data_IF_748321267153
#
_entry.id   IF_748321267153
#
_cell.length_a   1.000
_cell.length_b   1.000
_cell.length_c   1.000
_cell.angle_alpha   90.00
_cell.angle_beta   90.00
_cell.angle_gamma   90.00
#
_symmetry.space_group_name_H-M   'P 1'
#
loop_
_entity.id
_entity.type
_entity.pdbx_description
1 polymer ?
#
# COMPACT_ATOMS: atom_id res chain seq x y z
N UNK A 1 -14.76 -11.12 3.36
CA UNK A 1 -14.60 -9.79 4.49
C UNK A 1 -15.37 -10.29 5.69
N UNK A 2 -14.43 -10.52 6.82
CA UNK A 2 -14.51 -10.46 8.31
C UNK A 2 -13.69 -9.19 8.71
N UNK A 3 -14.57 -8.66 9.80
CA UNK A 3 -13.56 -7.46 10.17
C UNK A 3 -13.52 -7.74 11.67
N UNK A 4 -12.91 -6.81 12.48
CA UNK A 4 -13.02 -6.72 13.83
C UNK A 4 -13.56 -5.03 13.94
N UNK A 5 -14.28 -4.55 15.68
CA UNK A 5 -14.57 -3.32 15.25
C UNK A 5 -13.45 -2.57 15.97
N UNK A 6 -12.13 -3.17 16.71
CA UNK A 6 -11.31 -2.30 17.38
C UNK A 6 -10.38 -2.20 15.97
N UNK A 7 -10.00 -2.73 15.27
CA UNK A 7 -9.25 -2.35 14.26
C UNK A 7 -9.89 -1.70 12.84
N UNK A 8 -11.27 -1.52 12.97
CA UNK A 8 -11.67 -0.84 12.37
C UNK A 8 -11.66 0.58 12.50
N UNK A 9 -11.42 1.12 14.19
CA UNK A 9 -11.15 2.46 14.31
C UNK A 9 -10.44 2.69 14.31
N UNK A 10 -8.71 1.84 14.13
CA UNK A 10 -7.24 2.48 14.16
C UNK A 10 -7.73 2.56 12.61
N UNK A 11 -8.43 1.59 11.50
CA UNK A 11 -8.63 1.98 10.22
C UNK A 11 -8.85 3.68 9.33
N UNK A 12 -9.23 4.10 10.82
CA UNK A 12 -9.32 5.67 10.71
C UNK A 12 -8.72 6.73 10.29
N UNK A 13 -7.28 5.89 10.69
CA UNK A 13 -5.99 7.10 11.05
C UNK A 13 -5.10 7.10 9.74
N UNK A 14 -4.61 8.14 9.31
CA UNK A 14 -3.03 8.06 8.18
C UNK A 14 -2.11 7.52 8.87
N UNK A 15 -2.28 6.41 9.75
CA UNK A 15 -0.94 5.79 10.19
C UNK A 15 -0.37 4.43 9.11
N UNK A 16 -1.35 4.19 8.06
CA UNK A 16 -0.14 3.10 7.40
C UNK A 16 -1.28 1.57 7.63
N UNK A 17 -1.82 1.57 8.43
CA UNK A 17 -2.76 0.20 8.87
C UNK A 17 -4.03 0.60 8.72
N UNK A 18 -4.95 -0.17 7.63
CA UNK A 18 -6.29 -0.28 7.17
C UNK A 18 -6.54 -1.35 6.48
N UNK A 19 -7.94 -2.17 7.87
CA UNK A 19 -8.27 -3.30 7.44
C UNK A 19 -9.08 -3.58 6.41
N UNK A 20 -9.73 -2.45 6.48
CA UNK A 20 -11.19 -2.49 5.40
C UNK A 20 -10.29 -2.92 4.14
N UNK A 21 -9.08 -1.92 3.57
CA UNK A 21 -8.52 -1.76 2.37
C UNK A 21 -8.13 -3.20 2.64
N UNK A 22 -7.19 -3.63 3.68
CA UNK A 22 -6.43 -4.84 3.38
C UNK A 22 -8.02 -5.67 3.02
N UNK A 23 -8.16 -6.08 3.44
CA UNK A 23 -9.43 -7.20 2.87
C UNK A 23 -10.23 -6.60 1.72
N UNK A 24 -10.12 -5.78 1.10
CA UNK A 24 -10.65 -5.55 -0.27
C UNK A 24 -9.40 -5.90 -1.08
N UNK A 25 -8.20 -5.61 -1.20
CA UNK A 25 -7.47 -6.10 -2.03
C UNK A 25 -6.83 -7.44 -2.01
N UNK A 26 -7.33 -8.49 -0.94
CA UNK A 26 -7.52 -9.35 -1.01
C UNK A 26 -8.63 -9.91 -1.98
N UNK A 27 -9.65 -9.05 -2.11
CA UNK A 27 -10.81 -9.45 -2.94
C UNK A 27 -10.57 -9.02 -4.29
N UNK A 28 -9.92 -8.12 -4.41
CA UNK A 28 -9.26 -7.63 -5.65
C UNK A 28 -8.58 -8.38 -6.63
N UNK A 29 -7.19 -9.35 -5.94
CA UNK A 29 -6.13 -10.35 -6.18
C UNK A 29 -6.96 -12.00 -6.58
N UNK A 30 -7.83 -12.15 -5.51
CA UNK A 30 -8.38 -13.17 -5.65
C UNK A 30 -10.15 -12.85 -6.86
N UNK A 31 -10.54 -11.91 -7.59
CA UNK A 31 -11.00 -12.08 -8.31
C UNK A 31 -11.34 -12.32 -9.71
N UNK A 32 -10.16 -12.93 -10.13
CA UNK A 32 -10.10 -13.01 -11.65
C UNK A 32 -9.56 -14.69 -11.61
N UNK A 33 -9.35 -15.64 -10.38
CA UNK A 33 -8.52 -16.65 -9.94
C UNK A 33 -8.61 -17.60 -8.61
N UNK A 34 -8.92 -18.60 -8.55
CA UNK A 34 -9.19 -19.14 -6.91
C UNK A 34 -7.40 -18.41 -5.93
N UNK A 35 -6.54 -18.07 -6.19
CA UNK A 35 -5.38 -17.84 -5.56
C UNK A 35 -5.19 -16.78 -5.79
N UNK A 36 -4.87 -16.66 -4.46
CA UNK A 36 -4.20 -15.02 -3.71
C UNK A 36 -2.54 -14.92 -4.38
N UNK A 37 -2.47 -14.30 -5.02
CA UNK A 37 -1.09 -14.30 -5.60
C UNK A 37 -0.03 -13.06 -5.38
N UNK A 38 -1.14 -11.94 -5.09
CA UNK A 38 -0.52 -10.30 -5.20
C UNK A 38 -0.15 -9.76 -6.35
N UNK A 39 -1.18 -10.47 -7.33
CA UNK A 39 -1.35 -9.66 -8.45
C UNK A 39 -2.95 -9.64 -9.26
N UNK A 40 -3.06 -8.61 -8.92
CA UNK A 40 -4.73 -7.91 -9.19
C UNK A 40 -4.87 -8.28 -10.68
N UNK A 41 -6.60 -7.95 -11.20
CA UNK A 41 -6.75 -8.38 -12.67
C UNK A 41 -5.88 -7.12 -13.67
N UNK A 42 -5.18 -7.36 -14.09
CA UNK A 42 -4.28 -6.67 -14.51
C UNK A 42 -3.60 -7.11 -16.52
N UNK A 43 -3.65 -6.62 -17.19
CA UNK A 43 -2.91 -7.08 -18.50
C UNK A 43 -2.07 -8.22 -18.52
N UNK A 44 -2.46 -9.46 -18.95
CA UNK A 44 -1.36 -10.67 -18.77
C UNK A 44 -0.06 -9.72 -19.46
N UNK A 45 0.63 -9.00 -20.04
CA UNK A 45 1.87 -8.58 -20.48
C UNK A 45 2.86 -7.92 -19.21
N UNK A 46 1.76 -7.40 -18.62
CA UNK A 46 1.91 -6.28 -17.29
C UNK A 46 2.51 -7.83 -15.62
N UNK A 47 1.91 -8.78 -16.01
CA UNK A 47 2.09 -10.04 -15.29
C UNK A 47 3.54 -9.83 -14.45
N UNK A 48 4.23 -10.57 -15.82
CA UNK A 48 5.58 -10.63 -14.87
C UNK A 48 6.62 -9.49 -14.38
N UNK A 49 6.38 -8.37 -14.88
CA UNK A 49 6.48 -7.12 -14.07
C UNK A 49 6.37 -6.61 -13.05
N UNK A 50 5.01 -6.96 -12.64
CA UNK A 50 4.30 -6.98 -11.46
C UNK A 50 4.41 -7.82 -10.46
N UNK A 51 4.96 -9.18 -10.82
CA UNK A 51 5.32 -9.84 -9.67
C UNK A 51 7.14 -9.84 -9.42
N UNK A 52 7.72 -9.12 -10.49
CA UNK A 52 9.11 -8.86 -10.43
C UNK A 52 9.52 -7.79 -9.32
N UNK A 53 8.65 -6.87 -9.46
CA UNK A 53 8.45 -5.31 -8.30
C UNK A 53 8.05 -5.65 -7.27
N UNK A 54 7.21 -6.42 -6.62
CA UNK A 54 6.58 -6.92 -5.69
C UNK A 54 7.41 -7.77 -4.91
N UNK A 55 8.28 -9.13 -5.40
CA UNK A 55 8.96 -9.83 -5.41
C UNK A 55 10.24 -9.05 -5.20
N UNK A 56 10.69 -7.88 -5.51
CA UNK A 56 11.95 -6.66 -5.12
C UNK A 56 11.37 -5.96 -3.69
N UNK A 57 10.24 -5.72 -3.98
CA UNK A 57 9.97 -5.14 -2.86
C UNK A 57 9.57 -6.11 -1.47
N UNK A 58 9.59 -7.34 -1.15
CA UNK A 58 9.31 -8.36 -0.25
C UNK A 58 10.73 -8.46 0.38
N UNK A 59 11.48 -8.88 -0.50
CA UNK A 59 13.12 -9.33 -0.40
C UNK A 59 13.49 -7.66 -0.10
N UNK A 60 13.27 -6.54 -0.20
CA UNK A 60 13.76 -5.18 0.32
C UNK A 60 13.09 -5.14 1.92
N UNK A 61 12.01 -5.08 1.77
CA UNK A 61 11.66 -5.32 3.37
C UNK A 61 12.32 -6.39 4.27
N UNK A 62 12.30 -7.84 4.06
CA UNK A 62 12.79 -8.45 4.64
C UNK A 62 14.60 -8.04 5.02
N UNK A 63 15.26 -7.72 4.21
CA UNK A 63 16.34 -7.06 4.81
C UNK A 63 15.95 -6.04 5.57
N UNK A 64 15.42 -5.47 5.67
CA UNK A 64 15.32 -4.02 6.38
C UNK A 64 14.92 -4.67 7.82
N UNK A 65 13.90 -5.72 7.93
CA UNK A 65 13.73 -6.02 9.17
C UNK A 65 15.04 -7.11 9.41
N UNK A 66 15.76 -7.89 8.97
CA UNK A 66 16.76 -8.30 9.39
C UNK A 66 18.10 -7.49 9.70
N UNK A 67 17.75 -5.69 9.66
CA UNK A 67 18.71 -5.15 10.02
C UNK A 67 18.19 -4.15 10.62
N UNK A 68 17.27 -3.94 11.22
CA UNK A 68 16.75 -3.24 12.40
C UNK A 68 15.42 -3.75 13.26
N UNK A 69 15.16 -5.30 13.14
CA UNK A 69 14.21 -5.71 14.09
C UNK A 69 12.75 -5.47 13.05
N UNK A 70 11.50 -6.02 13.37
CA UNK A 70 10.04 -5.71 12.96
C UNK A 70 9.97 -4.74 13.62
N UNK A 71 10.00 -4.63 14.85
CA UNK A 71 9.27 -3.00 15.34
C UNK A 71 9.84 -1.85 14.81
N UNK A 72 10.87 -1.96 14.39
CA UNK A 72 11.63 -0.69 13.62
C UNK A 72 11.36 -0.70 12.14
N UNK A 73 10.82 -1.53 11.57
CA UNK A 73 11.05 -1.33 10.01
C UNK A 73 9.70 -0.78 9.80
N UNK A 74 9.95 -0.23 8.43
CA UNK A 74 9.36 1.34 8.07
C UNK A 74 7.84 0.49 7.47
N UNK A 75 7.89 -0.20 7.01
CA UNK A 75 6.53 -1.35 6.33
C UNK A 75 6.62 -2.81 7.17
N UNK A 76 5.14 -2.90 7.75
CA UNK A 76 4.67 -3.77 8.42
C UNK A 76 5.47 -4.80 7.97
N UNK A 77 5.99 -5.84 9.09
CA UNK A 77 7.02 -7.26 8.62
C UNK A 77 6.39 -8.51 7.75
N UNK A 78 4.53 -8.29 8.17
CA UNK A 78 3.97 -8.76 7.34
C UNK A 78 3.79 -9.04 5.92
N UNK A 79 3.91 -7.73 5.25
CA UNK A 79 4.38 -7.74 3.70
C UNK A 79 5.13 -8.49 3.19
N UNK A 80 6.40 -8.87 4.11
CA UNK A 80 7.25 -9.62 3.89
C UNK A 80 6.75 -11.27 3.58
N UNK A 81 5.73 -11.87 4.13
CA UNK A 81 5.36 -13.34 4.09
C UNK A 81 5.25 -13.66 3.42
N UNK A 82 4.08 -13.47 2.60
CA UNK A 82 3.43 -13.94 1.23
C UNK A 82 3.29 -12.63 0.39
N UNK A 83 3.47 -13.19 -1.16
CA UNK A 83 3.02 -11.76 -1.86
C UNK A 83 1.61 -11.20 -2.21
N UNK A 84 0.56 -12.13 -1.81
CA UNK A 84 -0.71 -11.69 -1.02
C UNK A 84 -0.88 -10.82 -0.17
N UNK A 85 -0.26 -11.00 0.56
CA UNK A 85 -0.09 -10.17 2.24
C UNK A 85 0.82 -8.94 1.62
N UNK A 86 1.95 -8.73 0.66
CA UNK A 86 2.58 -7.79 0.16
C UNK A 86 1.79 -7.01 -0.94
N UNK A 87 0.43 -7.41 -1.22
CA UNK A 87 -0.04 -6.85 -2.17
C UNK A 87 -1.52 -6.12 -1.10
N UNK A 88 -1.62 -6.73 0.17
CA UNK A 88 -2.53 -5.91 0.88
C UNK A 88 -2.25 -5.01 1.65
N UNK A 89 -0.78 -5.24 2.30
CA UNK A 89 -0.23 -4.46 2.95
C UNK A 89 0.12 -2.92 2.37
N UNK A 90 0.83 -3.09 0.99
CA UNK A 90 1.24 -2.10 0.39
C UNK A 90 0.30 -1.20 -0.09
N UNK A 91 -0.81 -2.03 0.06
CA UNK A 91 -2.84 -1.42 -0.35
C UNK A 91 -2.73 -0.27 0.95
N UNK A 92 -2.83 -0.60 1.91
CA UNK A 92 -2.91 -0.05 3.04
C UNK A 92 -1.97 1.36 3.09
N UNK A 93 -1.00 0.92 2.64
CA UNK A 93 0.21 1.94 2.75
C UNK A 93 -0.08 2.67 1.68
N UNK A 94 -0.46 2.41 0.58
CA UNK A 94 -1.12 3.32 -0.62
C UNK A 94 -2.13 3.91 -0.18
N UNK A 95 -3.22 3.77 0.31
CA UNK A 95 -4.11 4.95 0.87
C UNK A 95 -3.72 5.61 1.90
N UNK A 96 -3.00 4.88 3.22
CA UNK A 96 -3.06 5.85 4.19
C UNK A 96 -1.80 6.50 4.75
N UNK A 97 -0.93 5.99 4.39
CA UNK A 97 0.63 6.22 4.26
C UNK A 97 1.48 6.73 3.07
N UNK A 98 0.98 7.30 2.04
CA UNK A 98 1.47 6.94 0.61
C UNK A 98 3.11 7.50 0.38
N UNK A 99 3.47 8.62 1.58
CA UNK A 99 4.81 8.91 1.60
C UNK A 99 5.68 8.15 2.22
N UNK A 100 5.37 6.65 2.86
CA UNK A 100 6.05 5.52 3.40
C UNK A 100 6.46 4.98 1.93
N UNK A 101 5.44 4.14 1.54
CA UNK A 101 5.54 3.60 -0.30
C UNK A 101 6.38 4.46 -1.11
N UNK A 102 5.63 5.38 -1.55
CA UNK A 102 6.02 6.08 -3.15
C UNK A 102 7.53 5.57 -3.46
N UNK A 103 8.03 6.74 -2.52
CA UNK A 103 9.46 6.62 -2.25
C UNK A 103 10.33 5.79 -2.32
N UNK A 104 10.06 4.94 -1.61
CA UNK A 104 10.77 3.76 -1.32
C UNK A 104 10.82 2.38 -2.76
N UNK A 105 9.63 2.07 -3.01
CA UNK A 105 9.15 1.18 -4.50
C UNK A 105 8.80 2.13 -5.39
N UNK A 106 9.60 2.92 -6.02
CA UNK A 106 9.09 4.00 -6.94
C UNK A 106 8.49 3.36 -8.20
N UNK A 107 9.26 1.95 -8.35
CA UNK A 107 8.69 1.48 -9.48
C UNK A 107 7.10 0.25 -9.41
N UNK A 108 6.79 0.18 -8.03
CA UNK A 108 5.67 -0.51 -7.75
C UNK A 108 4.75 0.49 -7.19
N UNK A 109 4.91 1.61 -7.16
CA UNK A 109 3.85 2.64 -6.29
C UNK A 109 3.24 2.54 -7.89
N UNK A 110 4.21 3.39 -9.42
CA UNK A 110 3.58 3.73 -10.47
C UNK A 110 3.13 2.22 -10.70
N UNK A 111 2.93 0.95 -10.78
CA UNK A 111 2.01 0.27 -11.11
C UNK A 111 0.55 0.63 -10.07
N UNK A 112 0.50 0.82 -9.12
CA UNK A 112 -0.61 0.46 -7.77
C UNK A 112 -1.12 1.92 -8.74
N UNK A 113 -0.57 3.11 -8.61
CA UNK A 113 -1.48 4.11 -9.24
C UNK A 113 -2.26 3.63 -10.61
N UNK A 114 -1.35 3.21 -11.44
CA UNK A 114 -2.04 2.49 -12.83
C UNK A 114 -3.14 1.64 -12.78
N UNK A 115 -3.06 0.49 -11.43
CA UNK A 115 -3.96 -0.34 -11.20
C UNK A 115 -5.05 0.57 -10.63
N UNK A 116 -5.06 1.22 -9.25
CA UNK A 116 -6.24 1.61 -8.87
C UNK A 116 -6.63 3.01 -9.44
N UNK A 117 -5.65 3.39 -10.56
CA UNK A 117 -6.37 4.85 -10.82
C UNK A 117 -6.71 5.84 -10.15
N UNK A 118 -5.95 5.87 -9.32
CA UNK A 118 -5.48 7.03 -8.25
C UNK A 118 -4.42 6.99 -7.84
N UNK A 119 -3.84 8.81 -7.34
CA UNK A 119 -2.56 8.69 -6.80
C UNK A 119 -2.89 9.95 -5.49
N UNK A 120 -2.98 9.08 -4.70
CA UNK A 120 -3.11 9.42 -2.88
C UNK A 120 -1.86 10.55 -2.58
N UNK A 121 -0.52 10.22 -2.75
CA UNK A 121 0.90 11.15 -3.10
C UNK A 121 0.09 12.76 -3.70
N UNK A 122 0.21 12.59 -4.74
CA UNK A 122 -0.48 13.98 -5.41
C UNK A 122 -1.82 14.58 -4.60
N UNK A 123 -2.89 13.51 -4.21
CA UNK A 123 -3.65 13.81 -3.33
C UNK A 123 -3.18 15.01 -2.29
N UNK A 124 -2.39 14.06 -0.76
CA UNK A 124 -1.92 14.58 0.30
C UNK A 124 -1.68 15.93 -0.03
N UNK A 125 -0.31 15.88 -0.98
CA UNK A 125 0.32 17.23 -1.33
C UNK A 125 -1.07 18.68 -1.82
N UNK A 126 -1.90 18.16 -2.66
CA UNK A 126 -2.60 19.43 -2.82
C UNK A 126 -3.96 19.72 -2.09
N UNK A 127 -3.98 18.96 -0.91
CA UNK A 127 -4.68 19.35 0.29
C UNK A 127 -3.85 20.03 1.15
N UNK A 128 -2.55 19.75 1.42
CA UNK A 128 -1.38 20.41 2.34
C UNK A 128 -1.46 21.89 1.91
N UNK A 129 -0.95 22.17 0.53
CA UNK A 129 -1.37 23.41 -0.44
C UNK A 129 -2.17 23.93 -0.30
N UNK A 130 -3.40 23.51 -0.31
CA UNK A 130 -5.22 24.05 0.21
C UNK A 130 -4.98 24.84 1.25
N UNK A 131 -4.88 24.09 2.68
CA UNK A 131 -4.53 25.13 3.85
C UNK A 131 -3.41 25.66 4.00
N UNK A 132 -2.71 25.52 3.81
CA UNK A 132 -0.93 26.43 3.71
C UNK A 132 -2.20 27.63 3.05
N UNK A 133 -2.92 27.81 1.91
CA UNK A 133 -3.52 28.99 0.95
C UNK A 133 -5.06 29.52 2.43
N UNK A 134 -5.37 28.72 2.62
CA UNK A 134 -6.17 29.31 3.72
C UNK A 134 -6.15 29.95 4.95
N UNK A 135 -4.59 29.40 5.70
CA UNK A 135 -4.08 29.84 7.02
C UNK A 135 -3.44 31.06 6.49
N UNK A 136 -2.75 31.54 5.08
CA UNK A 136 -2.25 32.80 5.56
C UNK A 136 -3.59 33.93 4.96
N UNK A 137 -4.77 33.83 4.79
CA UNK A 137 -5.59 34.37 3.64
C UNK A 137 -6.35 35.15 5.22
N UNK A 138 -6.40 34.46 6.22
CA UNK A 138 -6.96 35.15 7.49
C UNK A 138 -6.34 35.99 8.80
N UNK A 139 -5.16 36.60 8.23
CA UNK A 139 -4.66 37.80 8.22
C UNK A 139 -4.71 39.28 7.59
#
# INVERSE_FOLDING_TARGET
IVLNWLDIQDSFDASGFNLIIHEVAHKLDTRNGDRASGVPFIPLREVAGWEHDLHAAMNNIQEEIELVGENAASIDAYAASDPAECFAVLSEYFFSAPELFAPRFPSLWQRFCQFYQQDPLQRLHRANDTDSFSATNVH
#
